data_IF_178544712552
#
_entry.id   IF_178544712552
#
_cell.length_a   1.000
_cell.length_b   1.000
_cell.length_c   1.000
_cell.angle_alpha   90.00
_cell.angle_beta   90.00
_cell.angle_gamma   90.00
#
_symmetry.space_group_name_H-M   'P 1'
#
loop_
_entity.id
_entity.type
_entity.pdbx_description
1 polymer ?
#
# COMPACT_ATOMS: atom_id res chain seq x y z
N UNK A 1 -23.74 -76.04 -12.46
CA UNK A 1 -22.99 -74.60 -12.67
C UNK A 1 -23.89 -74.07 -10.61
N UNK A 2 -22.67 -74.52 -9.90
CA UNK A 2 -21.08 -73.66 -9.54
C UNK A 2 -21.43 -72.39 -8.39
N UNK A 3 -21.69 -72.93 -7.22
CA UNK A 3 -20.44 -72.09 -6.35
C UNK A 3 -20.36 -70.71 -6.55
N UNK A 4 -20.02 -70.01 -5.56
CA UNK A 4 -19.14 -69.90 -4.48
C UNK A 4 -18.86 -68.14 -5.71
N UNK A 5 -18.38 -66.84 -4.77
CA UNK A 5 -17.90 -66.87 -3.36
C UNK A 5 -18.68 -64.96 -3.00
N UNK A 6 -18.15 -64.39 -1.78
CA UNK A 6 -17.75 -63.11 -1.44
C UNK A 6 -16.96 -62.67 -1.90
N UNK A 7 -16.51 -61.01 -2.33
CA UNK A 7 -15.71 -60.80 -2.22
C UNK A 7 -15.61 -59.31 -1.86
N UNK A 8 -15.83 -58.41 -0.40
CA UNK A 8 -14.64 -57.70 0.01
C UNK A 8 -13.44 -58.25 -1.11
N UNK A 9 -13.40 -56.77 -2.09
CA UNK A 9 -12.19 -56.53 -2.67
C UNK A 9 -11.42 -55.55 -3.10
N UNK A 10 -10.84 -54.41 -2.23
CA UNK A 10 -9.66 -53.74 -2.49
C UNK A 10 -9.40 -53.06 -3.72
N UNK A 11 -9.15 -51.76 -2.86
CA UNK A 11 -7.74 -51.22 -2.85
C UNK A 11 -7.14 -50.75 -4.15
N UNK A 12 -7.08 -49.03 -3.79
CA UNK A 12 -6.02 -48.53 -5.25
C UNK A 12 -6.68 -48.27 -6.06
N UNK A 13 -7.25 -46.70 -5.95
CA UNK A 13 -6.64 -45.31 -6.34
C UNK A 13 -5.71 -44.45 -5.43
N UNK A 14 -4.87 -44.65 -5.65
CA UNK A 14 -4.41 -43.71 -4.85
C UNK A 14 -4.41 -42.39 -4.40
N UNK A 15 -3.88 -41.91 -3.59
CA UNK A 15 -3.47 -40.61 -2.97
C UNK A 15 -3.39 -39.42 -4.10
N UNK A 16 -4.05 -38.90 -4.81
CA UNK A 16 -3.86 -37.63 -5.18
C UNK A 16 -3.42 -36.60 -4.41
N UNK A 17 -2.07 -36.91 -4.13
CA UNK A 17 -1.64 -35.61 -4.57
C UNK A 17 -1.81 -34.28 -4.82
N UNK A 18 -1.70 -33.56 -3.71
CA UNK A 18 -0.93 -32.36 -3.91
C UNK A 18 -1.02 -31.61 -5.14
N UNK A 19 -2.38 -30.76 -4.84
CA UNK A 19 -2.87 -29.48 -5.41
C UNK A 19 -1.68 -28.65 -4.82
N UNK A 20 -0.57 -28.00 -5.25
CA UNK A 20 0.09 -27.32 -4.70
C UNK A 20 -0.25 -26.36 -3.51
N UNK A 21 0.21 -26.22 -3.01
CA UNK A 21 0.70 -24.67 -2.00
C UNK A 21 1.61 -24.24 -3.07
N UNK A 22 0.81 -23.21 -4.34
CA UNK A 22 1.53 -22.16 -4.85
C UNK A 22 2.35 -21.83 -4.28
N UNK A 23 3.88 -21.80 -4.18
CA UNK A 23 5.04 -21.33 -3.59
C UNK A 23 5.29 -19.95 -3.98
N UNK A 24 5.08 -18.96 -2.93
CA UNK A 24 5.62 -18.07 -3.33
C UNK A 24 4.70 -17.08 -4.09
N UNK A 25 3.66 -16.78 -3.63
CA UNK A 25 3.19 -15.13 -4.01
C UNK A 25 4.00 -14.43 -3.13
N UNK A 26 5.63 -14.40 -3.46
CA UNK A 26 6.33 -13.79 -2.49
C UNK A 26 5.54 -12.24 -1.92
N UNK A 27 6.30 -12.46 -0.70
CA UNK A 27 5.64 -11.34 -0.20
C UNK A 27 5.19 -10.08 -0.72
N UNK A 28 4.27 -9.51 -0.95
CA UNK A 28 4.89 -7.59 -1.71
C UNK A 28 5.40 -6.93 -1.16
N UNK A 29 7.16 -6.78 -2.32
CA UNK A 29 7.79 -6.03 -2.05
C UNK A 29 7.63 -4.58 -0.07
N UNK A 30 8.01 -4.80 0.74
CA UNK A 30 7.69 -3.80 1.66
C UNK A 30 7.19 -2.63 1.49
N UNK A 31 7.96 -1.78 0.64
CA UNK A 31 7.47 -0.68 0.30
C UNK A 31 6.44 -0.51 -0.42
N UNK A 32 5.97 -1.47 -1.54
CA UNK A 32 4.80 -1.59 -1.98
C UNK A 32 3.34 -1.53 -0.71
N UNK A 33 3.60 -2.30 0.25
CA UNK A 33 2.61 -2.07 1.45
C UNK A 33 2.61 -0.91 2.13
N UNK A 34 3.94 -0.15 2.30
CA UNK A 34 3.86 1.09 3.17
C UNK A 34 3.67 2.15 1.84
N UNK A 35 3.67 1.60 0.25
CA UNK A 35 2.83 2.95 -0.42
C UNK A 35 1.43 2.63 -0.08
N UNK A 36 0.82 1.52 -0.39
CA UNK A 36 -0.51 1.34 -0.20
C UNK A 36 -1.29 1.63 0.95
N UNK A 37 -0.63 1.99 1.86
CA UNK A 37 -1.03 2.34 3.27
C UNK A 37 -0.92 4.39 3.15
N UNK A 38 0.17 4.43 2.37
CA UNK A 38 0.08 6.06 2.97
C UNK A 38 -0.60 6.60 1.72
N UNK A 39 -0.63 5.73 0.88
CA UNK A 39 -1.67 6.09 -0.52
C UNK A 39 -3.19 6.16 0.16
N UNK A 40 -3.13 5.52 0.96
CA UNK A 40 -5.05 4.96 1.18
C UNK A 40 -5.67 6.45 2.03
N UNK A 41 -4.48 6.50 3.39
CA UNK A 41 -4.36 7.77 3.98
C UNK A 41 -4.75 8.93 2.87
N UNK A 42 -3.86 9.22 2.00
CA UNK A 42 -3.94 10.26 1.16
C UNK A 42 -4.82 10.49 0.74
N UNK A 43 -5.77 9.20 0.12
CA UNK A 43 -7.23 9.52 -0.56
C UNK A 43 -8.31 9.86 0.99
N UNK A 44 -8.19 8.88 1.93
CA UNK A 44 -9.18 9.59 2.93
C UNK A 44 -9.00 11.09 3.14
N UNK A 45 -7.74 11.81 3.43
CA UNK A 45 -7.55 13.24 3.24
C UNK A 45 -8.26 13.94 1.94
N UNK A 46 -7.97 13.32 1.05
CA UNK A 46 -9.07 13.80 -0.40
C UNK A 46 -10.20 13.54 0.06
N UNK A 47 -10.99 12.62 0.24
CA UNK A 47 -12.77 12.26 0.70
C UNK A 47 -12.94 12.97 1.67
N UNK A 48 -11.93 13.69 2.64
CA UNK A 48 -12.73 15.14 3.52
C UNK A 48 -12.10 16.20 2.58
N UNK A 49 -11.32 16.44 2.09
CA UNK A 49 -11.61 17.95 1.11
C UNK A 49 -13.08 17.69 0.73
N UNK A 50 -13.42 16.70 0.26
CA UNK A 50 -14.10 16.92 -0.80
C UNK A 50 -15.93 16.84 -0.05
N UNK A 51 -15.49 16.80 1.20
CA UNK A 51 -17.02 16.68 1.62
C UNK A 51 -17.86 18.06 1.45
N UNK A 52 -19.40 18.44 1.72
CA UNK A 52 -20.07 19.25 0.97
C UNK A 52 -19.81 19.64 -0.42
N UNK A 53 -19.10 19.11 -1.06
CA UNK A 53 -18.97 19.55 -3.00
C UNK A 53 -19.46 18.59 -3.22
N UNK A 54 -19.08 18.99 -4.93
CA UNK A 54 -19.61 17.94 -6.01
C UNK A 54 -19.27 16.60 -5.96
N UNK A 55 -17.92 16.79 -5.38
CA UNK A 55 -16.77 15.55 -5.59
C UNK A 55 -17.03 14.39 -4.63
N UNK A 56 -18.21 14.93 -3.22
CA UNK A 56 -18.31 14.07 -1.45
C UNK A 56 -18.74 12.75 -1.80
N UNK A 57 -19.40 12.26 -3.07
CA UNK A 57 -20.02 10.98 -3.20
C UNK A 57 -18.35 10.18 -3.52
N UNK A 58 -17.25 10.59 -3.83
CA UNK A 58 -15.92 9.50 -4.18
C UNK A 58 -16.21 9.04 -3.02
N UNK A 59 -15.55 7.56 -3.36
CA UNK A 59 -15.21 6.54 -2.03
C UNK A 59 -13.74 6.18 -2.16
N UNK A 60 -13.18 5.93 -0.98
CA UNK A 60 -11.57 6.16 -1.11
C UNK A 60 -11.53 4.52 -2.03
N UNK A 61 -11.92 3.54 -2.14
CA UNK A 61 -12.13 2.41 -2.83
C UNK A 61 -12.55 2.58 -4.61
N UNK A 62 -13.54 3.46 -4.89
CA UNK A 62 -13.21 4.26 -5.91
C UNK A 62 -12.14 4.88 -6.69
N UNK A 63 -11.52 6.11 -5.61
CA UNK A 63 -10.30 6.82 -5.70
C UNK A 63 -8.98 5.84 -5.86
N UNK A 64 -8.88 4.32 -5.43
CA UNK A 64 -8.09 3.82 -5.57
C UNK A 64 -7.98 2.40 -6.47
N UNK A 65 -9.55 2.71 -7.36
CA UNK A 65 -9.86 1.60 -8.66
C UNK A 65 -9.86 0.40 -7.66
N UNK A 66 -10.01 0.09 -6.68
CA UNK A 66 -10.52 -1.51 -5.46
C UNK A 66 -11.75 -1.75 -6.79
N UNK A 67 -11.51 -2.91 -7.29
CA UNK A 67 -13.14 -3.81 -7.68
C UNK A 67 -14.08 -3.30 -6.64
N UNK A 68 -15.35 -3.56 -7.48
CA UNK A 68 -15.43 -3.58 -8.75
C UNK A 68 -14.49 -2.19 -9.59
N UNK A 69 -14.57 -0.72 -9.25
CA UNK A 69 -14.18 0.19 -9.89
C UNK A 69 -12.48 0.19 -10.44
N UNK A 70 -11.57 -1.07 -10.85
CA UNK A 70 -10.65 -1.32 -11.49
C UNK A 70 -10.77 -1.41 -13.13
N UNK A 71 -11.76 -0.94 -13.48
CA UNK A 71 -11.56 -0.84 -15.24
C UNK A 71 -11.50 0.94 -15.83
N UNK A 72 -10.09 0.68 -16.28
CA UNK A 72 -9.87 1.97 -16.61
C UNK A 72 -10.41 3.00 -17.67
N UNK A 73 -11.06 2.42 -18.59
CA UNK A 73 -11.97 2.72 -19.61
C UNK A 73 -13.52 3.77 -18.47
N UNK A 74 -13.70 2.61 -17.76
CA UNK A 74 -14.98 3.08 -17.07
C UNK A 74 -14.60 4.40 -16.06
N UNK A 75 -13.23 4.41 -15.69
CA UNK A 75 -13.09 5.24 -14.62
C UNK A 75 -12.61 6.71 -15.38
N UNK A 76 -11.94 6.70 -16.97
CA UNK A 76 -11.88 7.78 -17.27
C UNK A 76 -12.82 8.58 -17.83
N UNK A 77 -13.73 7.53 -17.65
CA UNK A 77 -15.54 8.39 -18.32
C UNK A 77 -16.25 8.31 -16.82
N UNK A 78 -16.03 7.83 -15.82
CA UNK A 78 -17.26 8.76 -14.76
C UNK A 78 -16.48 9.50 -14.02
N UNK A 79 -15.03 9.06 -13.46
CA UNK A 79 -14.29 10.49 -12.99
C UNK A 79 -14.52 11.66 -13.25
N UNK A 80 -14.18 12.96 -13.08
CA UNK A 80 -14.30 14.09 -13.44
C UNK A 80 -12.93 14.17 -13.38
N UNK A 81 -11.65 14.75 -14.14
CA UNK A 81 -11.07 14.96 -14.68
C UNK A 81 -9.66 15.58 -13.52
N UNK A 82 -10.69 16.78 -13.23
CA UNK A 82 -9.63 17.27 -12.00
C UNK A 82 -9.16 16.38 -10.61
N UNK A 83 -10.35 15.36 -10.15
CA UNK A 83 -10.62 14.34 -9.24
C UNK A 83 -9.42 13.40 -9.45
N UNK A 84 -9.20 12.73 -11.20
CA UNK A 84 -8.18 12.00 -11.35
C UNK A 84 -6.75 12.71 -11.18
N UNK A 85 -6.94 14.06 -11.64
CA UNK A 85 -5.44 14.56 -11.33
C UNK A 85 -5.14 15.15 -9.78
N UNK A 86 -6.33 15.19 -8.76
CA UNK A 86 -5.92 15.42 -7.72
C UNK A 86 -5.26 13.73 -6.84
N UNK A 87 -6.13 12.63 -7.60
CA UNK A 87 -5.68 11.07 -7.07
C UNK A 87 -4.08 10.75 -7.62
N UNK A 88 -3.66 11.48 -8.64
CA UNK A 88 -2.60 11.13 -8.97
C UNK A 88 -1.74 11.76 -8.40
N UNK A 89 -1.96 13.24 -7.63
CA UNK A 89 -0.95 13.84 -7.22
C UNK A 89 -0.89 13.48 -5.53
N UNK A 90 -2.28 12.34 -5.09
CA UNK A 90 -2.32 11.75 -3.68
C UNK A 90 -1.25 10.63 -3.77
N UNK A 91 -0.99 10.24 -5.31
CA UNK A 91 -0.60 9.20 -5.38
C UNK A 91 1.45 9.57 -5.33
N UNK A 92 1.96 10.43 -5.79
CA UNK A 92 2.67 11.07 -5.77
C UNK A 92 3.56 11.24 -4.58
N UNK A 93 2.71 11.95 -3.75
CA UNK A 93 3.03 12.19 -2.30
C UNK A 93 3.25 11.03 -1.66
N UNK A 94 2.22 10.17 -1.93
CA UNK A 94 2.59 8.31 -1.18
C UNK A 94 3.80 8.31 -1.90
N UNK A 95 4.22 8.26 -2.37
CA UNK A 95 6.02 7.74 -3.02
C UNK A 95 7.03 8.35 -2.41
N UNK A 96 6.75 9.60 -2.32
CA UNK A 96 8.36 10.61 -1.43
C UNK A 96 8.19 10.26 -0.12
N UNK A 97 7.07 9.63 0.58
CA UNK A 97 7.03 9.65 2.14
C UNK A 97 7.55 8.23 2.07
N UNK A 98 7.75 7.00 0.75
CA UNK A 98 8.62 5.56 1.54
C UNK A 98 9.63 5.94 2.25
N UNK A 99 10.05 5.08 3.00
CA UNK A 99 11.25 5.08 3.11
C UNK A 99 12.17 4.35 2.20
N UNK A 100 13.35 4.49 1.65
CA UNK A 100 14.49 3.99 1.11
C UNK A 100 14.44 2.72 1.73
N UNK A 101 14.87 1.14 0.80
CA UNK A 101 15.11 0.39 1.35
C UNK A 101 16.03 -0.26 1.79
N UNK A 102 15.57 -0.66 3.16
CA UNK A 102 16.53 -1.32 4.20
C UNK A 102 16.91 -0.24 5.21
N UNK A 103 16.18 0.48 5.32
CA UNK A 103 16.27 1.75 6.35
C UNK A 103 15.20 1.44 7.61
N UNK A 104 14.88 1.37 8.50
CA UNK A 104 13.95 1.24 8.90
C UNK A 104 12.88 2.84 9.30
N UNK A 105 11.85 2.59 9.79
CA UNK A 105 11.51 4.37 9.73
C UNK A 105 11.38 4.33 11.38
N UNK A 106 12.56 5.18 11.36
CA UNK A 106 12.86 5.76 12.97
C UNK A 106 11.59 6.95 12.92
N UNK A 107 11.18 6.84 13.97
CA UNK A 107 10.59 8.84 14.24
C UNK A 107 11.38 9.76 14.11
N UNK A 108 11.58 10.82 13.46
CA UNK A 108 12.59 11.79 14.13
C UNK A 108 12.45 12.19 15.52
N UNK A 109 11.76 11.72 16.07
CA UNK A 109 12.06 12.00 17.88
C UNK A 109 13.39 11.03 18.39
N UNK A 110 13.68 9.87 17.59
CA UNK A 110 14.88 9.16 17.88
C UNK A 110 16.21 8.68 17.44
N UNK A 111 16.01 9.98 16.04
CA UNK A 111 17.11 10.12 15.65
C UNK A 111 18.03 11.00 16.48
N UNK A 112 19.45 10.49 16.77
CA UNK A 112 20.50 10.62 17.41
C UNK A 112 21.72 10.62 16.23
N UNK A 113 23.00 12.05 16.45
CA UNK A 113 23.49 12.31 15.74
C UNK A 113 24.51 11.14 16.13
N UNK A 114 24.88 10.02 14.97
CA UNK A 114 25.87 9.35 15.63
C UNK A 114 27.54 9.91 15.74
N UNK A 115 28.35 9.08 16.36
CA UNK A 115 29.56 9.55 17.15
C UNK A 115 30.46 9.55 15.97
N UNK A 116 30.37 8.98 15.04
CA UNK A 116 30.83 9.11 13.81
C UNK A 116 30.02 10.15 12.25
N UNK A 117 28.80 10.93 12.47
CA UNK A 117 27.99 11.52 11.94
C UNK A 117 28.52 12.89 12.05
N UNK A 118 28.58 13.52 10.65
CA UNK A 118 28.62 15.00 10.76
C UNK A 118 27.53 15.63 11.65
N UNK A 119 27.83 16.92 11.85
CA UNK A 119 26.32 17.89 12.11
C UNK A 119 25.71 17.99 10.82
N UNK A 120 26.42 18.42 9.70
CA UNK A 120 25.48 18.55 8.41
C UNK A 120 24.36 17.33 8.03
N UNK A 121 25.53 16.32 7.87
CA UNK A 121 24.98 14.84 7.57
C UNK A 121 23.35 14.75 8.62
N UNK A 122 23.68 14.89 9.60
CA UNK A 122 22.89 14.58 10.47
C UNK A 122 21.75 15.62 10.51
N UNK A 123 21.17 16.74 10.22
CA UNK A 123 20.45 17.76 9.86
C UNK A 123 19.56 17.40 8.68
N UNK A 124 20.34 17.09 7.52
CA UNK A 124 20.43 16.51 6.46
C UNK A 124 19.09 14.72 6.44
N UNK A 125 19.60 14.07 7.22
CA UNK A 125 19.19 13.19 7.40
C UNK A 125 17.77 12.98 8.05
N UNK A 126 18.00 14.12 9.09
CA UNK A 126 16.38 14.71 9.83
C UNK A 126 15.52 15.34 9.49
N UNK A 127 16.04 16.60 8.57
CA UNK A 127 15.14 17.18 7.64
C UNK A 127 14.73 16.07 6.66
N UNK A 128 15.07 15.10 6.19
CA UNK A 128 14.70 14.20 5.53
C UNK A 128 13.95 13.38 5.96
N UNK A 129 13.93 12.76 6.76
CA UNK A 129 12.93 12.03 8.21
C UNK A 129 11.34 13.06 8.82
N UNK A 130 11.82 14.25 8.87
CA UNK A 130 10.85 15.05 9.65
C UNK A 130 10.05 15.66 7.80
N UNK A 131 10.29 15.37 6.95
CA UNK A 131 9.43 15.68 5.51
C UNK A 131 8.91 14.64 5.11
N UNK A 132 8.97 13.38 5.15
CA UNK A 132 8.44 12.11 4.96
C UNK A 132 7.34 11.82 6.26
N UNK A 133 7.33 12.46 7.18
CA UNK A 133 6.79 11.76 8.78
C UNK A 133 5.80 12.80 8.74
N UNK A 134 6.24 14.17 8.54
CA UNK A 134 4.95 15.52 8.65
C UNK A 134 4.47 15.73 7.42
N UNK A 135 3.13 14.98 7.34
CA UNK A 135 2.11 15.39 6.04
C UNK A 135 1.84 16.83 5.97
N UNK A 136 1.60 17.78 7.07
CA UNK A 136 1.11 18.98 7.00
C UNK A 136 1.83 20.16 7.16
N UNK A 137 1.80 20.53 5.50
CA UNK A 137 3.04 21.84 5.84
C UNK A 137 2.58 23.09 6.28
N UNK A 138 1.52 23.20 7.47
CA UNK A 138 1.42 24.08 8.20
C UNK A 138 2.71 24.25 9.40
N UNK A 139 2.70 22.81 9.74
CA UNK A 139 3.70 22.38 10.92
C UNK A 139 5.57 22.88 10.49
N UNK A 140 5.49 23.45 9.25
CA UNK A 140 7.03 23.48 8.96
C UNK A 140 7.50 24.81 9.14
N UNK A 141 7.00 26.18 9.49
CA UNK A 141 7.50 27.11 10.29
C UNK A 141 7.78 27.56 11.54
N UNK A 142 8.32 26.21 12.47
CA UNK A 142 8.93 26.08 13.65
C UNK A 142 10.34 26.02 13.84
N UNK A 143 11.37 25.35 12.72
CA UNK A 143 12.42 24.43 13.17
C UNK A 143 13.80 25.84 11.98
N UNK A 144 13.30 27.17 12.29
CA UNK A 144 14.93 28.11 12.28
C UNK A 144 15.01 28.73 13.74
#
# INVERSE_FOLDING_TARGET
MTEVTGSNTDQDISASQSAGEEPGRAAPNSQILIWDAKWRRALGELKNKYRGGPNAAFTVAQMAGDPPDDDPARQARLIPQKVLTDIKDAAQKAIVQIPPAGIPESIYTEIKQGPSESFTSFIDHLTQVVDRQVSDDGVKPHLF
#
